data_IF_322227289778
#
_entry.id   IF_322227289778
#
_cell.length_a   1.000
_cell.length_b   1.000
_cell.length_c   1.000
_cell.angle_alpha   90.00
_cell.angle_beta   90.00
_cell.angle_gamma   90.00
#
_symmetry.space_group_name_H-M   'P 1'
#
loop_
_entity.id
_entity.type
_entity.pdbx_description
1 polymer ?
#
# COMPACT_ATOMS: atom_id res chain seq x y z
N UNK A 1 3.23 21.74 23.07
CA UNK A 1 2.12 21.16 23.31
C UNK A 1 1.00 21.69 22.65
N UNK A 2 0.02 20.92 21.66
CA UNK A 2 -0.79 21.26 20.28
C UNK A 2 -2.52 21.67 21.45
N UNK A 3 -2.41 22.25 22.63
CA UNK A 3 -3.54 21.51 22.71
C UNK A 3 -5.09 22.49 22.40
N UNK A 4 -5.12 22.91 21.36
CA UNK A 4 -6.09 23.48 20.63
C UNK A 4 -6.06 22.63 18.88
N UNK A 5 -4.69 22.32 18.61
CA UNK A 5 -4.47 21.98 17.27
C UNK A 5 -5.02 20.02 16.78
N UNK A 6 -5.11 19.95 16.07
CA UNK A 6 -5.66 18.37 15.24
C UNK A 6 -4.22 17.83 14.27
N UNK A 7 -4.01 17.22 14.59
CA UNK A 7 -3.21 16.21 13.97
C UNK A 7 -3.67 14.88 13.17
N UNK A 8 -3.42 14.66 12.13
CA UNK A 8 -4.19 13.17 10.96
C UNK A 8 -3.55 12.81 10.54
N UNK A 9 -3.20 11.62 10.13
CA UNK A 9 -2.64 10.94 9.54
C UNK A 9 -3.05 10.31 7.90
N UNK A 10 -2.43 11.25 7.10
CA UNK A 10 -2.91 11.03 5.65
C UNK A 10 -2.42 10.64 5.21
N UNK A 11 -1.32 9.70 4.85
CA UNK A 11 -0.79 8.87 3.78
C UNK A 11 0.76 8.87 4.65
N UNK A 12 0.93 7.57 3.66
CA UNK A 12 2.54 7.65 3.50
C UNK A 12 3.10 7.71 1.99
N UNK A 13 4.18 7.64 2.34
CA UNK A 13 5.71 7.80 0.58
C UNK A 13 5.89 6.78 0.83
N UNK A 14 6.16 6.03 -0.21
CA UNK A 14 7.20 5.32 -0.92
C UNK A 14 8.19 6.11 -1.70
N UNK A 15 9.48 6.09 -1.35
CA UNK A 15 10.25 6.44 -2.54
C UNK A 15 11.08 5.31 -3.15
N UNK A 16 10.50 5.75 -4.73
CA UNK A 16 11.16 4.53 -5.73
C UNK A 16 12.00 5.01 -6.40
N UNK A 17 12.95 4.39 -7.37
CA UNK A 17 13.76 4.53 -8.31
C UNK A 17 13.01 4.89 -9.86
N UNK A 18 11.41 3.79 -9.95
CA UNK A 18 10.90 3.94 -10.94
C UNK A 18 9.27 4.26 -10.15
N UNK A 19 8.72 5.33 -10.87
CA UNK A 19 7.67 5.81 -10.65
C UNK A 19 5.92 5.10 -10.88
N UNK A 20 7.04 4.81 -12.42
CA UNK A 20 5.52 4.55 -13.20
C UNK A 20 5.19 2.77 -12.60
N UNK A 21 6.32 2.30 -12.72
CA UNK A 21 6.52 0.91 -12.75
C UNK A 21 5.62 0.52 -11.02
N UNK A 22 6.18 1.27 -9.82
CA UNK A 22 5.13 0.97 -8.77
C UNK A 22 3.50 1.53 -8.91
N UNK A 23 3.54 2.53 -9.57
CA UNK A 23 1.89 3.16 -9.73
C UNK A 23 0.98 2.10 -10.32
N UNK A 24 2.09 1.59 -11.69
CA UNK A 24 1.27 0.37 -11.90
C UNK A 24 0.93 -0.90 -11.20
N UNK A 25 1.96 -1.52 -10.11
CA UNK A 25 1.56 -2.31 -9.73
C UNK A 25 0.64 -2.08 -8.99
N UNK A 26 0.18 -0.76 -8.06
CA UNK A 26 -0.77 -0.35 -7.34
C UNK A 26 -2.07 -0.59 -7.86
N UNK A 27 -1.84 0.22 -9.10
CA UNK A 27 -3.34 0.43 -9.90
C UNK A 27 -3.99 -0.68 -10.11
N UNK A 28 -3.40 -1.57 -10.32
CA UNK A 28 -3.56 -2.86 -10.67
C UNK A 28 -3.99 -4.10 -9.83
N UNK A 29 -3.46 -3.65 -8.75
CA UNK A 29 -3.64 -4.81 -7.53
C UNK A 29 -4.86 -3.86 -6.67
N UNK A 30 -5.29 -2.67 -6.32
CA UNK A 30 -6.18 -2.16 -5.74
C UNK A 30 -7.10 -1.98 -6.29
N UNK A 31 -7.24 -1.80 -8.18
CA UNK A 31 -8.30 -1.11 -9.04
C UNK A 31 -8.12 0.70 -8.61
N UNK A 32 -7.32 1.33 -7.95
CA UNK A 32 -7.50 2.39 -7.83
C UNK A 32 -6.42 3.42 -8.79
N UNK A 33 -7.38 4.58 -9.50
CA UNK A 33 -6.59 4.90 -10.37
C UNK A 33 -5.40 6.39 -9.84
N UNK A 34 -4.19 6.09 -9.96
CA UNK A 34 -3.74 7.06 -9.32
C UNK A 34 -3.62 8.37 -10.15
N UNK A 35 -3.43 9.97 -8.92
CA UNK A 35 -3.16 11.13 -9.46
C UNK A 35 -1.93 11.60 -9.82
N UNK A 36 -1.30 11.96 -10.51
CA UNK A 36 -0.36 12.34 -10.97
C UNK A 36 -0.13 13.78 -10.74
N UNK A 37 0.69 14.15 -9.43
CA UNK A 37 1.12 15.60 -9.72
C UNK A 37 2.22 16.16 -10.43
N UNK A 38 3.06 15.28 -10.56
CA UNK A 38 4.72 15.76 -11.57
C UNK A 38 4.74 13.87 -12.19
N UNK A 39 5.59 14.15 -13.04
CA UNK A 39 6.71 12.61 -13.58
C UNK A 39 6.93 12.02 -12.41
N UNK A 40 7.13 12.80 -11.03
CA UNK A 40 7.86 11.92 -9.98
C UNK A 40 7.33 12.26 -8.80
N UNK A 41 5.88 12.12 -8.77
CA UNK A 41 4.92 12.54 -7.73
C UNK A 41 3.71 11.76 -7.99
N UNK A 42 3.00 10.73 -7.63
CA UNK A 42 1.88 10.04 -7.76
C UNK A 42 0.91 9.68 -6.91
N UNK A 43 -0.25 9.50 -6.36
CA UNK A 43 -1.15 9.21 -4.86
C UNK A 43 -1.95 8.69 -5.79
N UNK A 44 -1.96 7.59 -4.65
CA UNK A 44 -3.30 6.73 -4.81
C UNK A 44 -4.34 7.17 -3.59
N UNK A 45 -5.27 7.86 -4.14
CA UNK A 45 -6.02 8.61 -2.78
C UNK A 45 -7.32 7.03 -2.40
N UNK A 46 -7.83 7.12 -1.27
CA UNK A 46 -8.62 5.98 -0.75
C UNK A 46 -9.34 7.03 -0.13
N UNK A 47 -10.52 6.26 0.27
CA UNK A 47 -11.18 7.04 1.23
C UNK A 47 -10.70 7.44 2.73
N UNK A 48 -10.08 5.96 3.20
CA UNK A 48 -9.17 6.12 4.41
C UNK A 48 -7.94 6.86 4.56
N UNK A 49 -7.35 6.54 3.40
CA UNK A 49 -6.21 7.31 3.56
C UNK A 49 -5.54 7.15 2.26
N UNK A 50 -4.22 7.84 2.10
CA UNK A 50 -3.13 7.67 0.42
C UNK A 50 -1.76 7.25 0.70
N UNK A 51 -1.85 6.72 -0.05
CA UNK A 51 -0.47 6.00 -0.81
C UNK A 51 0.34 7.12 -1.65
N UNK A 52 1.31 7.93 -1.26
CA UNK A 52 2.02 8.42 -2.25
C UNK A 52 3.16 7.54 -2.83
N UNK A 53 3.39 7.68 -3.79
CA UNK A 53 4.82 7.34 -4.81
C UNK A 53 5.48 8.47 -5.25
N UNK A 54 6.92 8.47 -4.53
CA UNK A 54 7.72 9.42 -5.71
C UNK A 54 8.92 8.96 -5.69
N UNK A 55 9.45 9.74 -6.46
CA UNK A 55 10.61 9.30 -7.16
C UNK A 55 11.81 9.69 -6.48
N UNK A 56 12.86 8.97 -6.70
CA UNK A 56 14.27 9.37 -5.92
C UNK A 56 14.85 10.88 -6.27
N UNK A 57 14.55 11.47 -6.63
CA UNK A 57 14.77 12.99 -7.42
C UNK A 57 13.99 13.89 -6.51
N UNK A 58 12.87 13.60 -6.07
CA UNK A 58 12.42 14.06 -4.88
C UNK A 58 13.06 14.03 -3.55
N UNK A 59 13.56 13.45 -2.71
CA UNK A 59 14.26 13.75 -1.69
C UNK A 59 15.32 14.70 -1.46
N UNK A 60 16.37 14.82 -2.23
CA UNK A 60 16.39 16.30 -2.32
C UNK A 60 16.08 17.21 -1.88
N UNK A 61 14.72 17.71 -2.06
CA UNK A 61 13.64 18.75 -1.72
C UNK A 61 13.62 19.01 -0.79
N UNK A 62 13.59 17.60 0.20
CA UNK A 62 13.40 17.86 1.78
C UNK A 62 14.95 17.85 2.89
N UNK A 63 15.46 16.67 2.18
CA UNK A 63 16.76 16.30 3.10
C UNK A 63 17.46 15.58 2.18
N UNK A 64 18.47 15.70 1.33
CA UNK A 64 19.41 14.70 0.48
C UNK A 64 20.01 13.75 1.92
N UNK A 65 19.85 12.27 1.16
CA UNK A 65 19.69 11.31 1.69
C UNK A 65 19.22 10.85 2.74
N UNK A 66 18.13 11.36 3.13
CA UNK A 66 17.14 10.83 3.95
C UNK A 66 15.97 9.64 4.11
N UNK A 67 16.00 9.20 2.88
CA UNK A 67 15.45 8.66 1.98
C UNK A 67 15.42 7.54 1.68
N UNK A 68 15.94 6.40 0.55
CA UNK A 68 16.43 5.37 0.08
C UNK A 68 15.21 4.34 -0.88
N UNK A 69 15.13 4.33 -2.05
CA UNK A 69 14.09 2.97 -2.51
C UNK A 69 14.57 1.70 -2.11
N UNK A 70 13.53 1.10 -2.27
CA UNK A 70 13.90 -0.62 -1.65
C UNK A 70 14.50 -0.47 -0.75
N UNK A 71 14.17 0.18 0.57
CA UNK A 71 14.92 0.16 1.60
C UNK A 71 13.89 -0.44 3.02
N UNK A 72 12.76 -0.71 2.37
CA UNK A 72 12.12 -0.53 3.93
C UNK A 72 11.83 -2.11 4.01
N UNK A 73 12.16 -2.68 5.54
CA UNK A 73 11.91 -3.75 5.73
C UNK A 73 11.01 -3.92 6.75
N UNK A 74 10.25 -3.05 7.46
CA UNK A 74 9.60 -2.71 9.00
C UNK A 74 8.35 -2.80 8.66
N UNK A 75 7.62 -2.02 7.55
CA UNK A 75 6.77 -1.05 7.42
C UNK A 75 5.60 -2.43 6.55
N UNK A 76 4.35 -2.32 7.12
CA UNK A 76 3.71 -3.43 5.82
C UNK A 76 2.71 -2.18 5.72
N UNK A 77 2.05 -2.09 4.17
CA UNK A 77 0.91 -1.15 3.57
C UNK A 77 0.05 -2.43 4.02
N UNK A 78 -0.91 -1.43 4.19
CA UNK A 78 -2.56 -2.88 4.24
C UNK A 78 -3.35 -2.29 3.63
N UNK A 79 -4.30 -2.94 2.38
CA UNK A 79 -5.36 -2.45 2.08
C UNK A 79 -6.56 -3.43 2.81
N UNK A 80 -7.72 -2.86 2.96
CA UNK A 80 -9.13 -3.65 3.44
C UNK A 80 -9.97 -4.08 1.71
N UNK A 81 -10.25 -5.12 1.42
CA UNK A 81 -10.91 -5.86 0.30
C UNK A 81 -11.85 -6.50 0.66
N UNK A 82 -12.56 -6.53 -0.26
CA UNK A 82 -14.23 -7.23 0.08
C UNK A 82 -13.87 -8.91 0.08
N UNK A 83 -13.56 -9.46 -0.57
CA UNK A 83 -12.91 -10.73 -1.23
C UNK A 83 -11.46 -11.39 -1.23
N UNK A 84 -10.27 -11.36 -0.34
CA UNK A 84 -9.16 -11.83 -0.48
C UNK A 84 -9.01 -12.87 -1.72
N UNK A 85 -9.75 -13.85 -1.41
CA UNK A 85 -9.77 -15.31 -2.31
C UNK A 85 -9.90 -14.44 -3.80
N UNK A 86 -10.89 -14.05 -4.03
CA UNK A 86 -11.25 -13.47 -5.53
C UNK A 86 -10.38 -12.69 -5.97
N UNK A 87 -9.63 -11.75 -4.79
CA UNK A 87 -8.19 -10.81 -5.18
C UNK A 87 -7.00 -11.37 -6.02
N UNK A 88 -7.16 -12.69 -4.61
CA UNK A 88 -5.84 -13.38 -4.96
C UNK A 88 -5.65 -14.82 -6.29
N UNK A 89 -6.92 -14.94 -6.80
CA UNK A 89 -7.17 -15.35 -7.83
C UNK A 89 -6.89 -14.70 -9.09
N UNK A 90 -7.58 -12.89 -8.94
CA UNK A 90 -7.16 -12.06 -9.87
C UNK A 90 -5.95 -11.87 -10.09
N UNK A 91 -4.94 -11.70 -9.01
CA UNK A 91 -3.83 -11.63 -9.59
C UNK A 91 -2.67 -12.47 -9.70
N UNK A 92 -2.69 -13.67 -9.66
CA UNK A 92 -2.29 -14.85 -10.23
C UNK A 92 -1.66 -15.19 -11.47
N UNK A 93 -1.95 -14.54 -12.00
CA UNK A 93 -1.40 -14.09 -13.63
C UNK A 93 0.04 -13.07 -13.99
N UNK A 94 -0.26 -12.36 -12.75
CA UNK A 94 1.18 -10.92 -13.12
C UNK A 94 1.49 -11.12 -12.04
N UNK A 95 1.29 -11.24 -11.05
CA UNK A 95 2.37 -12.10 -9.63
C UNK A 95 2.59 -13.07 -9.04
N UNK A 96 4.12 -12.62 -9.52
CA UNK A 96 4.76 -14.30 -9.85
C UNK A 96 4.66 -15.25 -7.86
N UNK A 97 5.06 -14.67 -7.23
CA UNK A 97 4.57 -14.76 -5.71
C UNK A 97 4.28 -14.22 -4.83
N UNK A 98 3.31 -15.20 -4.25
CA UNK A 98 3.08 -14.23 -3.02
C UNK A 98 3.68 -14.77 -1.85
N UNK A 99 4.10 -13.97 -0.45
CA UNK A 99 4.63 -14.52 0.52
C UNK A 99 3.36 -15.45 1.25
N UNK A 100 2.59 -15.04 1.31
CA UNK A 100 1.32 -16.58 1.89
C UNK A 100 -0.11 -15.93 0.97
N UNK A 101 -0.58 -17.18 0.97
CA UNK A 101 -2.02 -16.83 0.01
C UNK A 101 -3.00 -17.17 0.77
N UNK A 102 -4.21 -16.54 0.44
CA UNK A 102 -5.26 -16.26 1.79
C UNK A 102 -5.39 -16.76 2.85
N UNK A 103 -5.02 -16.73 3.84
CA UNK A 103 -4.67 -17.19 5.28
C UNK A 103 -5.97 -16.78 6.28
N UNK A 104 -6.54 -17.19 7.30
CA UNK A 104 -7.26 -16.86 8.48
C UNK A 104 -6.26 -16.88 9.39
N UNK A 105 -6.80 -15.49 9.96
CA UNK A 105 -5.41 -15.07 10.89
C UNK A 105 -6.32 -15.38 12.35
N UNK A 106 -5.29 -15.86 13.56
CA UNK A 106 -5.94 -15.86 14.93
C UNK A 106 -7.00 -15.29 15.05
N UNK A 107 -7.17 -13.81 14.78
CA UNK A 107 -8.13 -12.98 15.12
C UNK A 107 -9.66 -12.58 14.11
N UNK A 108 -8.99 -13.56 12.98
CA UNK A 108 -10.38 -13.62 12.23
C UNK A 108 -10.26 -13.06 11.03
N UNK A 109 -9.15 -11.88 10.64
CA UNK A 109 -8.85 -11.51 9.51
C UNK A 109 -8.49 -12.76 8.28
N UNK A 110 -8.92 -12.15 7.03
CA UNK A 110 -8.40 -13.36 5.89
C UNK A 110 -7.32 -12.48 5.40
N UNK A 111 -6.29 -12.80 5.06
CA UNK A 111 -4.94 -11.84 4.91
C UNK A 111 -4.53 -12.85 3.60
N UNK A 112 -3.77 -11.72 2.81
CA UNK A 112 -3.32 -12.20 1.74
C UNK A 112 -1.78 -11.33 1.42
N UNK A 113 -0.69 -12.00 1.41
CA UNK A 113 0.48 -10.93 1.94
C UNK A 113 1.26 -11.45 0.52
N UNK A 114 1.68 -9.91 -0.40
CA UNK A 114 2.85 -9.95 -1.29
C UNK A 114 3.73 -8.77 -1.04
N UNK A 115 4.54 -8.54 -1.91
CA UNK A 115 5.44 -7.53 -2.43
C UNK A 115 5.41 -7.12 -3.37
N UNK A 116 5.64 -5.65 -3.09
CA UNK A 116 5.17 -4.90 -4.35
C UNK A 116 6.80 -4.81 -5.17
N UNK A 117 6.52 -4.25 -6.63
CA UNK A 117 8.22 -4.20 -6.95
C UNK A 117 9.42 -4.15 -6.37
N UNK A 118 9.44 -3.18 -5.50
CA UNK A 118 10.45 -2.52 -4.69
C UNK A 118 10.98 -3.37 -3.17
N UNK A 119 9.83 -4.34 -3.39
CA UNK A 119 9.73 -5.29 -2.12
C UNK A 119 9.30 -5.12 -0.92
N UNK A 120 8.23 -3.89 -1.15
CA UNK A 120 7.32 -3.76 -0.03
C UNK A 120 6.41 -4.85 0.63
N UNK A 121 6.32 -5.09 1.62
CA UNK A 121 5.08 -5.95 1.87
C UNK A 121 4.05 -5.10 2.18
N UNK A 122 3.15 -6.25 1.24
CA UNK A 122 1.53 -5.70 1.46
C UNK A 122 0.49 -6.38 1.48
N UNK A 123 0.20 -6.15 2.49
CA UNK A 123 -1.24 -7.01 3.00
C UNK A 123 -2.98 -6.51 2.95
N UNK A 124 -3.08 -7.42 1.32
CA UNK A 124 -4.64 -7.23 1.37
C UNK A 124 -5.56 -8.07 2.65
N UNK A 125 -6.54 -7.66 2.91
CA UNK A 125 -7.58 -8.43 4.06
C UNK A 125 -8.84 -8.43 4.08
N UNK A 126 -9.53 -9.07 4.43
CA UNK A 126 -11.11 -9.20 4.50
C UNK A 126 -11.04 -8.93 5.91
N UNK A 127 -11.93 -7.91 6.65
CA UNK A 127 -12.31 -7.80 7.77
C UNK A 127 -12.54 -9.29 8.40
N UNK A 128 -12.73 -10.18 9.62
CA UNK A 128 -13.69 -11.04 10.51
C UNK A 128 -14.87 -10.37 10.22
N UNK A 129 -16.05 -11.40 10.29
CA UNK A 129 -17.07 -11.07 10.04
C UNK A 129 -17.33 -10.64 11.41
N UNK A 130 -18.21 -9.50 11.75
CA UNK A 130 -19.06 -9.07 13.30
C UNK A 130 -20.07 -10.09 13.58
N UNK A 131 -19.80 -10.25 14.79
CA UNK A 131 -20.95 -11.16 15.31
C UNK A 131 -22.20 -10.04 15.45
N UNK A 132 -23.34 -10.89 14.74
CA UNK A 132 -24.99 -9.90 14.73
C UNK A 132 -25.27 -9.65 16.39
N UNK A 133 -25.30 -8.26 16.41
CA UNK A 133 -25.70 -7.84 17.69
C UNK A 133 -27.38 -7.38 17.67
N UNK A 134 -27.77 -7.83 18.29
CA UNK A 134 -29.49 -7.99 18.67
C UNK A 134 -29.62 -7.23 19.84
#
# INVERSE_FOLDING_TARGET
MHATETTDFVSVRIITDDVARLVDFYEKATGTPATWATEDFAELRTPTATLAIAGTRTVPLFAPGSARPADNHSVIIEFRVDDVDRLHNALTDWVPDFVSGPTTMPWGNRSLLLRDPDGNLVNFFTPAARPQVN
#
